data_IF_930599844107
#
_entry.id   IF_930599844107
#
_cell.length_a   1.000
_cell.length_b   1.000
_cell.length_c   1.000
_cell.angle_alpha   90.00
_cell.angle_beta   90.00
_cell.angle_gamma   90.00
#
_symmetry.space_group_name_H-M   'P 1'
#
loop_
_entity.id
_entity.type
_entity.pdbx_description
1 polymer ?
#
# COMPACT_ATOMS: atom_id res chain seq x y z
N UNK A 1 19.99 2.20 42.96
CA UNK A 1 19.64 2.38 42.08
C UNK A 1 20.51 3.81 41.55
N UNK A 2 20.98 3.87 40.47
CA UNK A 2 22.05 4.99 39.86
C UNK A 2 21.11 5.81 39.53
N UNK A 3 20.98 7.54 39.42
CA UNK A 3 20.35 8.20 39.04
C UNK A 3 20.51 8.17 37.64
N UNK A 4 19.26 7.91 36.75
CA UNK A 4 18.96 8.07 35.59
C UNK A 4 19.87 9.93 34.84
N UNK A 5 20.72 9.62 34.00
CA UNK A 5 21.35 10.93 33.36
C UNK A 5 20.16 11.42 32.64
N UNK A 6 19.08 12.08 32.74
CA UNK A 6 18.31 13.29 32.19
C UNK A 6 18.61 13.60 30.81
N UNK A 7 19.92 13.96 30.68
CA UNK A 7 21.02 14.57 29.42
C UNK A 7 20.42 14.23 28.24
N UNK A 8 19.98 14.63 26.95
CA UNK A 8 18.71 14.09 25.69
C UNK A 8 20.43 13.74 25.25
N UNK A 9 20.44 12.11 24.74
CA UNK A 9 21.69 12.03 23.69
C UNK A 9 21.66 13.10 23.01
N UNK A 10 23.24 12.96 22.35
CA UNK A 10 23.75 13.84 21.26
C UNK A 10 23.03 12.92 20.45
N UNK A 11 22.52 14.50 19.51
CA UNK A 11 21.52 13.98 18.08
C UNK A 11 23.07 13.58 17.35
N UNK A 12 23.24 12.30 16.65
CA UNK A 12 23.93 12.82 15.26
C UNK A 12 23.42 12.64 13.58
N UNK A 13 23.83 13.35 12.90
CA UNK A 13 23.07 12.92 12.01
C UNK A 13 23.89 11.69 10.72
N UNK A 14 23.13 10.74 10.90
CA UNK A 14 23.69 9.74 10.27
C UNK A 14 24.66 10.04 8.88
N UNK A 15 25.94 9.01 8.90
CA UNK A 15 26.59 9.16 8.06
C UNK A 15 26.17 9.11 6.49
N UNK A 16 26.82 9.26 5.12
CA UNK A 16 26.32 8.90 3.69
C UNK A 16 25.72 7.69 3.62
N UNK A 17 24.44 7.93 3.29
CA UNK A 17 23.45 6.86 3.23
C UNK A 17 24.27 5.70 1.91
N UNK A 18 24.63 4.72 2.00
CA UNK A 18 24.69 4.10 0.69
C UNK A 18 23.34 2.66 0.69
N UNK A 19 23.25 2.76 -0.43
CA UNK A 19 21.48 1.88 -0.64
C UNK A 19 22.22 0.86 -1.44
N UNK A 20 22.33 -0.38 -0.37
CA UNK A 20 22.66 -1.78 -1.81
C UNK A 20 22.03 -1.68 -2.55
N UNK A 21 22.70 -2.30 -3.54
CA UNK A 21 22.13 -2.65 -5.24
C UNK A 21 21.53 -4.07 -5.01
N UNK A 22 20.40 -4.11 -5.86
CA UNK A 22 19.91 -4.86 -6.07
C UNK A 22 20.11 -5.75 -7.11
N UNK A 23 20.56 -7.22 -7.25
CA UNK A 23 20.68 -8.16 -8.30
C UNK A 23 19.67 -8.58 -9.47
N UNK A 24 19.33 -7.79 -10.80
CA UNK A 24 18.29 -8.70 -11.33
C UNK A 24 18.35 -10.04 -11.96
N UNK A 25 17.82 -10.63 -11.56
CA UNK A 25 17.69 -12.08 -12.53
C UNK A 25 16.93 -12.45 -12.59
N UNK A 26 17.27 -13.16 -14.15
CA UNK A 26 16.45 -13.45 -15.36
C UNK A 26 15.61 -14.73 -15.36
N UNK A 27 14.37 -15.04 -15.08
CA UNK A 27 14.12 -16.35 -14.88
C UNK A 27 13.78 -17.02 -16.11
N UNK A 28 13.46 -16.51 -16.97
CA UNK A 28 13.18 -17.32 -18.09
C UNK A 28 11.92 -17.49 -18.49
N UNK A 29 10.45 -17.43 -17.87
CA UNK A 29 9.37 -17.24 -18.19
C UNK A 29 8.67 -15.90 -18.48
N UNK A 30 9.71 -14.91 -18.13
CA UNK A 30 8.69 -13.39 -17.78
C UNK A 30 8.70 -12.73 -16.99
N UNK A 31 9.00 -13.61 -15.83
CA UNK A 31 9.29 -13.04 -14.58
C UNK A 31 10.72 -12.85 -14.54
N UNK A 32 10.65 -11.60 -13.33
CA UNK A 32 12.12 -11.32 -12.53
C UNK A 32 12.28 -11.06 -11.20
N UNK A 33 13.68 -11.84 -10.57
CA UNK A 33 13.80 -11.61 -9.30
C UNK A 33 14.96 -10.78 -9.16
N UNK A 34 14.39 -9.93 -8.15
CA UNK A 34 15.69 -9.04 -7.46
C UNK A 34 16.12 -9.12 -6.22
N UNK A 35 17.57 -9.33 -6.25
CA UNK A 35 18.08 -10.36 -5.35
C UNK A 35 18.74 -9.08 -4.10
N UNK A 36 18.65 -9.26 -3.07
CA UNK A 36 19.46 -7.58 -2.02
C UNK A 36 19.76 -8.14 -0.78
N UNK A 37 21.26 -8.87 -0.92
CA UNK A 37 21.88 -9.53 0.38
C UNK A 37 22.40 -8.80 1.10
N UNK A 38 22.12 -8.91 2.21
CA UNK A 38 22.60 -8.46 3.51
C UNK A 38 23.00 -9.12 4.53
N UNK A 39 24.28 -9.41 4.56
CA UNK A 39 24.93 -10.46 4.85
C UNK A 39 25.23 -9.89 6.90
N UNK A 40 24.91 -10.89 7.24
CA UNK A 40 24.80 -11.37 8.93
C UNK A 40 23.12 -10.88 9.21
N UNK A 41 22.12 -10.95 8.62
CA UNK A 41 20.86 -10.12 8.98
C UNK A 41 20.08 -11.61 9.61
N UNK A 42 20.42 -12.53 9.16
CA UNK A 42 19.62 -13.81 9.78
C UNK A 42 18.76 -14.37 9.01
N UNK A 43 18.25 -13.03 8.50
CA UNK A 43 16.54 -13.90 7.85
C UNK A 43 16.27 -14.08 6.67
N UNK A 44 15.63 -14.14 5.68
CA UNK A 44 15.34 -14.30 4.44
C UNK A 44 14.35 -14.21 4.50
N UNK A 45 13.76 -12.66 3.27
CA UNK A 45 12.35 -12.42 3.41
C UNK A 45 12.06 -12.56 1.65
N UNK A 46 10.92 -13.04 1.41
CA UNK A 46 10.42 -13.27 -0.26
C UNK A 46 9.13 -12.57 -0.40
N UNK A 47 9.21 -11.59 -1.30
CA UNK A 47 8.45 -10.54 -1.60
C UNK A 47 7.38 -11.05 -3.06
N UNK A 48 6.19 -11.74 -3.54
CA UNK A 48 6.10 -11.92 -4.67
C UNK A 48 4.92 -11.03 -4.89
N UNK A 49 5.16 -10.44 -5.97
CA UNK A 49 4.80 -9.07 -6.53
C UNK A 49 3.77 -9.13 -7.74
N UNK A 50 2.30 -9.00 -7.59
CA UNK A 50 1.48 -9.52 -8.52
C UNK A 50 0.97 -7.76 -9.16
N UNK A 51 0.97 -7.81 -10.60
CA UNK A 51 -0.44 -6.83 -11.33
C UNK A 51 -1.37 -7.69 -10.81
N UNK A 52 -2.15 -7.52 -9.51
CA UNK A 52 -3.20 -8.20 -9.51
C UNK A 52 -4.55 -7.50 -8.23
N UNK A 53 -4.18 -6.01 -8.66
CA UNK A 53 -4.61 -5.35 -7.66
C UNK A 53 -6.33 -4.92 -7.98
N UNK A 54 -7.39 -4.04 -7.73
CA UNK A 54 -8.83 -4.36 -7.48
C UNK A 54 -9.08 -3.29 -8.94
N UNK A 55 -7.70 -2.45 -9.84
CA UNK A 55 -8.09 -2.57 -11.28
C UNK A 55 -8.09 -3.36 -12.18
N UNK A 56 -7.74 -4.76 -11.52
CA UNK A 56 -7.97 -5.92 -12.80
C UNK A 56 -9.29 -6.49 -12.62
N UNK A 57 -9.76 -6.25 -11.37
CA UNK A 57 -11.04 -7.32 -11.02
C UNK A 57 -12.19 -7.19 -12.13
N UNK A 58 -13.16 -7.94 -12.81
CA UNK A 58 -13.99 -7.73 -13.23
C UNK A 58 -15.07 -8.16 -12.24
N UNK A 59 -15.27 -8.98 -10.81
CA UNK A 59 -16.45 -9.04 -9.89
C UNK A 59 -15.88 -8.29 -8.88
N UNK A 60 -16.54 -7.07 -8.34
CA UNK A 60 -15.93 -6.34 -6.83
C UNK A 60 -15.33 -7.57 -5.98
N UNK A 61 -14.36 -7.42 -5.24
CA UNK A 61 -13.98 -7.89 -4.00
C UNK A 61 -12.61 -8.87 -4.62
N UNK A 62 -13.30 -9.49 -5.83
CA UNK A 62 -12.36 -10.81 -6.31
C UNK A 62 -10.96 -10.20 -6.43
N UNK A 63 -10.06 -9.05 -6.34
CA UNK A 63 -8.91 -9.10 -6.32
C UNK A 63 -8.75 -9.48 -4.64
N UNK A 64 -9.32 -8.54 -3.53
CA UNK A 64 -8.74 -8.45 -2.62
C UNK A 64 -9.43 -10.48 -1.52
N UNK A 65 -10.56 -10.82 -2.27
CA UNK A 65 -10.52 -11.79 -1.83
C UNK A 65 -9.88 -12.99 -2.28
N UNK A 66 -9.80 -12.91 -3.80
CA UNK A 66 -8.07 -14.52 -4.02
C UNK A 66 -6.84 -13.91 -3.30
N UNK A 67 -6.02 -12.89 -3.23
CA UNK A 67 -5.09 -12.53 -2.54
C UNK A 67 -5.16 -12.64 -1.23
N UNK A 68 -6.03 -12.25 -0.29
CA UNK A 68 -6.06 -12.88 0.90
C UNK A 68 -6.70 -14.29 1.35
N UNK A 69 -7.29 -15.29 0.43
CA UNK A 69 -7.73 -16.59 0.37
C UNK A 69 -6.87 -17.51 -0.09
N UNK A 70 -5.53 -16.87 -0.39
CA UNK A 70 -4.21 -17.95 -1.14
C UNK A 70 -3.75 -18.88 0.38
N UNK A 71 -3.32 -18.62 1.54
CA UNK A 71 -3.51 -19.25 2.42
C UNK A 71 -4.18 -20.07 2.93
N UNK A 72 -5.67 -19.70 2.74
CA UNK A 72 -6.79 -20.67 3.34
C UNK A 72 -7.04 -22.07 2.86
N UNK A 73 -6.36 -22.83 2.35
CA UNK A 73 -6.27 -24.38 1.59
C UNK A 73 -5.43 -24.02 0.37
N UNK A 74 -4.42 -25.10 0.15
CA UNK A 74 -4.12 -25.66 -0.76
C UNK A 74 -4.55 -26.77 -1.08
N UNK A 75 -3.65 -27.74 -2.20
CA UNK A 75 -4.40 -29.17 -2.94
C UNK A 75 -3.53 -29.83 -1.64
N UNK A 76 -2.95 -29.36 -0.70
CA UNK A 76 -2.20 -30.35 -0.02
C UNK A 76 -2.27 -29.87 1.22
N UNK A 77 -3.19 -28.88 1.91
CA UNK A 77 -2.76 -28.16 3.02
C UNK A 77 -4.14 -27.49 3.47
N UNK A 78 -4.28 -27.62 4.71
CA UNK A 78 -5.89 -27.23 5.17
C UNK A 78 -5.21 -25.41 5.44
N UNK A 79 -6.01 -24.56 5.56
CA UNK A 79 -6.10 -23.20 6.38
C UNK A 79 -5.11 -23.38 7.50
N UNK A 80 -5.65 -24.45 8.06
CA UNK A 80 -5.51 -24.61 9.68
C UNK A 80 -3.46 -25.41 9.38
N UNK A 81 -3.15 -26.17 8.81
CA UNK A 81 -2.44 -26.56 8.41
C UNK A 81 -1.18 -25.78 7.75
N UNK A 82 -1.39 -25.03 6.90
CA UNK A 82 -0.65 -23.73 6.26
C UNK A 82 -0.33 -22.79 7.91
N UNK A 83 -1.01 -22.60 8.31
CA UNK A 83 -0.94 -21.64 9.60
C UNK A 83 0.09 -22.33 10.76
N UNK A 84 -0.33 -23.47 11.18
CA UNK A 84 0.53 -24.31 12.16
C UNK A 84 1.73 -24.70 11.63
N UNK A 85 2.19 -24.84 10.19
CA UNK A 85 3.52 -24.93 9.58
C UNK A 85 3.95 -23.54 9.79
N UNK A 86 3.76 -22.83 9.36
CA UNK A 86 4.42 -21.00 9.33
C UNK A 86 4.41 -20.98 10.70
N UNK A 87 4.26 -21.32 11.88
CA UNK A 87 3.87 -20.80 13.27
C UNK A 87 5.11 -21.59 14.18
N UNK A 88 5.25 -23.03 13.77
CA UNK A 88 6.52 -23.98 13.80
C UNK A 88 7.79 -23.82 13.37
N UNK A 89 7.56 -22.91 12.28
CA UNK A 89 9.15 -22.36 11.60
C UNK A 89 9.33 -20.94 12.19
N UNK A 90 8.69 -20.07 12.59
CA UNK A 90 8.72 -19.02 13.11
C UNK A 90 8.35 -18.21 12.16
N UNK A 91 7.69 -18.53 11.22
CA UNK A 91 7.74 -17.59 9.52
C UNK A 91 6.55 -16.86 9.89
N UNK A 92 6.88 -15.33 9.33
CA UNK A 92 5.84 -14.58 8.68
C UNK A 92 5.23 -14.65 7.64
N UNK A 93 3.88 -14.54 7.50
CA UNK A 93 3.12 -14.25 6.28
C UNK A 93 2.50 -13.33 6.30
N UNK A 94 2.45 -12.44 5.04
CA UNK A 94 1.42 -11.35 4.61
C UNK A 94 1.13 -11.12 3.33
N UNK A 95 0.26 -10.58 3.38
CA UNK A 95 -0.87 -10.05 2.14
C UNK A 95 -1.45 -9.23 2.22
N UNK A 96 -0.87 -8.10 1.75
CA UNK A 96 -0.83 -6.55 1.08
C UNK A 96 -1.76 -6.34 -0.34
N UNK A 97 -2.43 -5.74 -0.46
CA UNK A 97 -2.97 -5.64 -1.69
C UNK A 97 -3.76 -4.05 -1.60
N UNK A 98 -3.67 -3.54 -3.15
CA UNK A 98 -3.66 -2.24 -3.38
C UNK A 98 -4.64 -2.13 -4.48
N UNK A 99 -5.17 -1.05 -5.43
CA UNK A 99 -5.35 -0.89 -6.67
C UNK A 99 -4.55 -1.47 -7.89
N UNK A 100 -3.22 -1.52 -7.79
CA UNK A 100 -2.54 -2.17 -9.13
C UNK A 100 -2.06 -3.60 -8.65
N UNK A 101 -1.77 -3.73 -7.46
CA UNK A 101 -0.77 -4.88 -6.62
C UNK A 101 -1.15 -5.82 -5.73
N UNK A 102 -1.00 -6.73 -5.91
CA UNK A 102 -1.26 -7.77 -4.65
C UNK A 102 0.20 -8.33 -4.27
N UNK A 103 0.72 -8.53 -3.26
CA UNK A 103 2.03 -8.46 -3.09
C UNK A 103 1.85 -9.62 -1.80
N UNK A 104 2.57 -10.74 -1.63
CA UNK A 104 2.48 -12.29 -0.78
C UNK A 104 4.22 -12.06 -0.30
N UNK A 105 4.42 -11.97 0.84
CA UNK A 105 5.52 -12.14 1.97
C UNK A 105 5.77 -13.15 2.57
N UNK A 106 6.71 -13.83 2.58
CA UNK A 106 7.29 -14.75 3.18
C UNK A 106 8.21 -14.01 3.88
N UNK A 107 9.21 -14.18 5.25
CA UNK A 107 9.56 -13.81 6.05
C UNK A 107 10.11 -14.90 6.97
N UNK A 108 11.41 -15.51 7.19
CA UNK A 108 11.46 -16.57 7.56
C UNK A 108 13.34 -16.87 8.56
N UNK A 109 13.56 -17.45 8.96
CA UNK A 109 15.07 -17.36 9.70
C UNK A 109 16.11 -18.75 8.70
N UNK A 110 16.98 -18.10 8.19
CA UNK A 110 17.94 -18.77 7.10
C UNK A 110 17.62 -20.18 7.00
N UNK A 111 17.77 -20.88 8.45
CA UNK A 111 18.07 -22.40 8.73
C UNK A 111 16.41 -22.75 7.85
N UNK A 112 15.41 -22.05 8.17
CA UNK A 112 13.75 -22.47 7.77
C UNK A 112 13.33 -22.26 6.77
N UNK A 113 14.71 -21.74 6.04
CA UNK A 113 14.30 -21.21 4.08
C UNK A 113 13.63 -22.21 3.65
N UNK A 114 13.72 -23.30 3.47
CA UNK A 114 13.11 -24.54 2.53
C UNK A 114 12.21 -25.54 3.13
N UNK A 115 11.51 -25.59 3.68
CA UNK A 115 9.94 -25.49 4.51
C UNK A 115 9.13 -24.41 4.45
N UNK A 116 9.59 -22.87 4.66
CA UNK A 116 9.04 -22.01 4.44
C UNK A 116 9.00 -21.95 2.69
N UNK A 117 9.60 -22.13 1.87
CA UNK A 117 9.23 -21.85 0.76
C UNK A 117 8.86 -22.70 0.03
N UNK A 118 8.61 -24.24 0.46
CA UNK A 118 7.69 -25.46 0.43
C UNK A 118 6.12 -24.59 0.40
N UNK A 119 6.18 -23.95 1.55
CA UNK A 119 4.81 -23.85 2.27
C UNK A 119 4.14 -22.74 0.77
N UNK A 120 5.48 -21.30 0.80
CA UNK A 120 4.91 -20.76 -0.10
C UNK A 120 4.86 -21.19 -1.38
N UNK A 121 5.52 -22.50 -1.86
CA UNK A 121 5.11 -22.64 -3.17
C UNK A 121 3.48 -23.41 -3.30
N UNK A 122 3.24 -24.36 -1.88
CA UNK A 122 1.51 -24.70 -2.20
C UNK A 122 0.40 -23.56 -1.87
N UNK A 123 1.23 -21.86 -1.17
CA UNK A 123 0.37 -21.08 -0.91
C UNK A 123 -0.03 -20.58 -3.00
N UNK A 124 1.09 -20.33 -3.28
CA UNK A 124 1.55 -19.26 -5.16
C UNK A 124 0.90 -20.02 -6.22
N UNK A 125 1.00 -21.52 -5.83
CA UNK A 125 0.87 -22.42 -7.21
C UNK A 125 -0.22 -23.20 -7.41
N UNK A 126 -0.89 -23.68 -5.88
CA UNK A 126 -1.84 -24.81 -5.74
C UNK A 126 -3.09 -24.47 -4.71
N UNK A 127 -3.80 -22.92 -4.90
CA UNK A 127 -4.56 -22.64 -3.47
C UNK A 127 -5.52 -23.25 -4.03
N UNK A 128 -7.12 -23.57 -3.44
CA UNK A 128 -8.44 -24.44 -4.03
C UNK A 128 -9.03 -23.81 -3.52
N UNK A 129 -9.17 -22.46 -2.32
CA UNK A 129 -10.12 -21.75 -2.55
C UNK A 129 -11.53 -22.46 -1.73
N UNK A 130 -11.81 -23.36 -0.29
CA UNK A 130 -12.65 -23.80 0.15
C UNK A 130 -13.90 -23.34 0.10
N UNK A 131 -14.95 -23.56 -0.54
CA UNK A 131 -15.96 -22.62 -0.37
C UNK A 131 -16.84 -22.32 1.04
N UNK A 132 -16.05 -23.25 2.38
CA UNK A 132 -16.40 -22.43 3.75
C UNK A 132 -16.16 -21.17 3.81
N UNK A 133 -14.46 -21.13 3.40
CA UNK A 133 -13.54 -20.07 3.77
C UNK A 133 -13.52 -18.91 3.22
N UNK A 134 -14.29 -19.17 1.44
CA UNK A 134 -14.42 -17.82 0.69
C UNK A 134 -16.08 -17.32 1.58
N UNK A 135 -16.68 -18.06 1.86
CA UNK A 135 -18.27 -17.79 2.71
C UNK A 135 -17.89 -17.13 3.85
N UNK A 136 -16.65 -17.37 4.95
CA UNK A 136 -16.17 -16.79 6.12
C UNK A 136 -15.74 -15.31 5.54
N UNK A 137 -14.86 -15.64 4.52
CA UNK A 137 -14.71 -13.87 4.26
C UNK A 137 -15.51 -13.38 3.93
N UNK A 138 -16.38 -13.53 3.43
CA UNK A 138 -17.54 -12.33 2.77
C UNK A 138 -18.50 -11.95 3.64
N UNK A 139 -18.80 -12.83 4.62
CA UNK A 139 -19.60 -12.38 5.83
C UNK A 139 -18.81 -11.62 6.98
N UNK A 140 -17.67 -11.97 6.96
CA UNK A 140 -16.90 -10.94 7.50
C UNK A 140 -16.44 -9.29 7.30
N UNK A 141 -15.82 -9.76 6.38
CA UNK A 141 -15.39 -8.43 5.47
C UNK A 141 -16.76 -7.60 4.91
N UNK A 142 -18.15 -8.12 4.40
CA UNK A 142 -19.43 -7.27 3.88
C UNK A 142 -19.55 -6.30 5.68
N UNK A 143 -19.60 -7.52 6.55
CA UNK A 143 -19.41 -6.42 7.85
C UNK A 143 -19.01 -5.45 8.16
N UNK A 144 -17.34 -5.82 8.37
CA UNK A 144 -15.98 -4.75 8.54
C UNK A 144 -16.31 -3.67 7.67
N UNK A 145 -16.88 -3.57 6.38
CA UNK A 145 -16.80 -2.77 5.49
C UNK A 145 -17.99 -1.82 5.84
N UNK A 146 -19.39 -2.70 6.13
CA UNK A 146 -20.44 -1.43 6.80
C UNK A 146 -19.84 -1.10 7.78
N UNK A 147 -19.11 -1.41 8.59
CA UNK A 147 -18.88 -0.73 9.84
C UNK A 147 -17.94 0.57 9.35
N UNK A 148 -16.64 0.49 8.55
CA UNK A 148 -16.16 1.30 7.72
C UNK A 148 -16.73 2.45 7.05
N UNK A 149 -17.65 2.19 6.67
CA UNK A 149 -18.59 3.29 5.94
C UNK A 149 -19.50 4.28 6.40
N UNK A 150 -19.93 3.34 7.88
CA UNK A 150 -20.38 4.65 8.77
C UNK A 150 -19.68 5.63 9.21
N UNK A 151 -18.39 5.74 9.03
CA UNK A 151 -17.48 6.77 9.34
C UNK A 151 -17.16 7.85 8.26
N UNK A 152 -17.59 8.90 9.05
CA UNK A 152 -17.71 9.86 7.64
C UNK A 152 -15.90 10.26 7.22
N UNK A 153 -15.12 9.65 7.38
CA UNK A 153 -13.84 10.19 7.23
C UNK A 153 -13.22 9.40 5.95
N UNK A 154 -14.19 8.00 6.06
CA UNK A 154 -14.53 6.86 4.51
C UNK A 154 -14.65 7.11 3.49
N UNK A 155 -16.32 7.85 4.04
CA UNK A 155 -17.50 8.18 2.92
C UNK A 155 -16.56 9.78 2.49
N UNK A 156 -15.63 10.44 3.20
CA UNK A 156 -15.37 11.45 2.25
C UNK A 156 -13.98 10.93 1.15
N UNK A 157 -12.53 9.94 1.49
CA UNK A 157 -11.97 9.54 1.24
C UNK A 157 -13.10 8.40 -0.36
N UNK A 158 -13.88 7.90 -0.24
CA UNK A 158 -14.27 7.17 -1.21
C UNK A 158 -14.82 8.61 -2.48
N UNK A 159 -15.86 9.87 -1.93
CA UNK A 159 -15.89 10.42 -2.68
C UNK A 159 -15.02 11.44 -3.31
N UNK A 160 -13.57 11.87 -2.61
CA UNK A 160 -12.71 12.51 -2.95
C UNK A 160 -12.44 11.16 -4.63
N UNK A 161 -12.12 10.09 -4.42
CA UNK A 161 -11.75 9.19 -5.03
C UNK A 161 -12.53 9.81 -6.46
N UNK A 162 -13.49 9.10 -6.55
CA UNK A 162 -15.19 9.78 -7.48
C UNK A 162 -14.98 11.00 -7.90
N UNK A 163 -14.67 12.15 -6.89
CA UNK A 163 -14.68 13.30 -7.47
C UNK A 163 -12.99 13.70 -8.31
N UNK A 164 -12.08 12.75 -8.10
CA UNK A 164 -11.08 12.75 -9.36
C UNK A 164 -11.04 11.88 -10.22
N UNK A 165 -11.18 10.95 -9.79
CA UNK A 165 -10.98 10.19 -11.01
C UNK A 165 -12.40 9.65 -11.98
N UNK A 166 -13.32 10.08 -11.55
CA UNK A 166 -14.91 9.62 -11.90
C UNK A 166 -15.60 8.45 -11.73
N UNK A 167 -16.86 8.22 -11.70
CA UNK A 167 -17.41 6.95 -10.81
C UNK A 167 -16.98 5.49 -11.67
N UNK A 168 -16.96 5.81 -12.58
CA UNK A 168 -16.49 4.66 -13.78
C UNK A 168 -15.19 4.41 -13.79
N UNK A 169 -14.30 5.23 -13.61
CA UNK A 169 -12.99 4.71 -13.62
C UNK A 169 -12.12 3.73 -12.41
N UNK A 170 -11.43 2.93 -12.68
CA UNK A 170 -10.50 2.17 -11.98
C UNK A 170 -10.60 2.43 -10.51
N UNK A 171 -10.11 3.74 -10.58
CA UNK A 171 -9.26 4.18 -9.31
C UNK A 171 -10.18 5.30 -8.62
N UNK A 172 -11.39 4.98 -8.93
CA UNK A 172 -12.84 6.36 -8.65
C UNK A 172 -13.93 5.03 -8.19
N UNK A 173 -13.92 3.67 -8.19
CA UNK A 173 -14.87 2.65 -8.18
C UNK A 173 -14.96 2.58 -6.26
N UNK A 174 -16.24 2.77 -6.42
CA UNK A 174 -16.21 2.21 -4.71
C UNK A 174 -17.93 1.21 -5.16
N UNK A 175 -17.38 -0.38 -4.44
CA UNK A 175 -18.53 -1.09 -4.54
C UNK A 175 -18.97 -0.78 -3.41
N UNK A 176 -20.88 -1.34 -3.33
CA UNK A 176 -21.18 -1.43 -2.03
C UNK A 176 -21.27 -2.56 -1.50
N UNK A 177 -21.12 -2.85 0.04
CA UNK A 177 -20.96 -4.03 0.92
C UNK A 177 -21.81 -5.04 0.22
N UNK A 178 -22.48 -5.09 -0.07
CA UNK A 178 -24.09 -6.24 -0.78
C UNK A 178 -23.26 -6.98 -2.30
N UNK A 179 -22.14 -5.50 -2.56
CA UNK A 179 -21.08 -6.87 -3.94
C UNK A 179 -20.54 -8.26 -3.25
N UNK A 180 -20.63 -8.13 -1.84
CA UNK A 180 -20.13 -9.43 -1.09
C UNK A 180 -20.80 -10.26 -1.57
N UNK A 181 -22.07 -10.05 -1.37
CA UNK A 181 -23.27 -11.25 -1.38
C UNK A 181 -23.19 -12.00 -3.12
N UNK A 182 -22.51 -11.62 -4.23
CA UNK A 182 -22.51 -11.90 -5.22
C UNK A 182 -20.79 -12.60 -5.49
N UNK A 183 -20.48 -12.16 -4.75
CA UNK A 183 -19.11 -12.77 -5.09
C UNK A 183 -18.90 -14.86 -4.81
N UNK A 184 -18.29 -15.11 -5.68
CA UNK A 184 -18.36 -16.55 -5.80
C UNK A 184 -17.50 -17.53 -5.94
N UNK A 185 -17.04 -18.36 -5.35
CA UNK A 185 -15.44 -19.21 -5.40
C UNK A 185 -14.81 -18.98 -6.96
N UNK A 186 -15.73 -19.46 -7.95
CA UNK A 186 -15.18 -19.50 -9.56
C UNK A 186 -15.40 -18.23 -9.79
N UNK A 187 -15.34 -16.91 -9.33
CA UNK A 187 -14.53 -15.36 -9.27
C UNK A 187 -13.35 -15.27 -8.96
N UNK A 188 -13.14 -16.34 -7.71
CA UNK A 188 -11.63 -16.00 -7.22
C UNK A 188 -10.90 -16.83 -8.27
N UNK A 189 -10.89 -18.17 -8.83
CA UNK A 189 -10.53 -18.87 -9.48
C UNK A 189 -10.05 -18.07 -10.70
N UNK A 190 -11.32 -17.90 -11.05
CA UNK A 190 -11.16 -17.01 -12.68
C UNK A 190 -10.21 -16.06 -12.47
N UNK A 191 -10.09 -15.16 -11.53
CA UNK A 191 -9.64 -13.91 -11.17
C UNK A 191 -7.91 -14.54 -10.76
N UNK A 192 -7.57 -15.60 -9.97
CA UNK A 192 -6.13 -16.17 -9.76
C UNK A 192 -5.55 -16.69 -11.26
N UNK A 193 -6.16 -17.59 -11.89
CA UNK A 193 -5.25 -18.31 -13.04
C UNK A 193 -4.87 -17.13 -14.06
N UNK A 194 -6.23 -16.03 -13.99
CA UNK A 194 -5.65 -14.99 -14.62
C UNK A 194 -4.53 -13.97 -14.67
N UNK A 195 -4.53 -13.58 -13.55
CA UNK A 195 -3.29 -12.89 -12.75
C UNK A 195 -2.30 -12.79 -11.79
N UNK A 196 -2.19 -14.61 -11.66
CA UNK A 196 -1.17 -14.61 -10.65
C UNK A 196 -0.49 -15.86 -12.11
N UNK A 197 0.68 -14.97 -12.64
CA UNK A 197 1.32 -16.06 -13.63
C UNK A 197 2.77 -14.82 -13.58
N UNK A 198 3.49 -15.69 -14.70
CA UNK A 198 4.63 -15.22 -14.91
C UNK A 198 4.79 -13.68 -15.17
N UNK A 199 4.46 -13.65 -16.58
CA UNK A 199 4.44 -12.42 -17.04
C UNK A 199 3.97 -11.19 -15.93
N UNK A 200 3.12 -11.85 -15.00
CA UNK A 200 2.40 -10.47 -14.11
C UNK A 200 3.25 -10.37 -12.89
N UNK A 201 4.36 -11.07 -12.57
CA UNK A 201 4.51 -11.16 -11.12
C UNK A 201 6.68 -10.77 -11.79
N UNK A 202 6.69 -10.31 -10.38
CA UNK A 202 8.50 -10.00 -10.62
C UNK A 202 8.55 -10.57 -8.46
N UNK A 203 9.40 -11.47 -8.30
CA UNK A 203 9.95 -11.29 -6.49
C UNK A 203 10.91 -10.58 -6.31
N UNK A 204 10.78 -10.06 -5.30
CA UNK A 204 12.12 -9.16 -4.09
C UNK A 204 12.54 -10.10 -3.07
N UNK A 205 13.82 -10.90 -2.95
CA UNK A 205 14.38 -11.88 -2.36
C UNK A 205 15.03 -10.89 -1.29
N UNK A 206 15.21 -10.37 -0.06
CA UNK A 206 16.11 -9.91 0.80
C UNK A 206 16.70 -10.28 2.21
N UNK A 207 17.74 -10.20 2.73
CA UNK A 207 18.34 -10.60 3.42
C UNK A 207 19.82 -11.41 3.33
N UNK A 208 19.82 -12.28 4.54
CA UNK A 208 21.08 -12.99 3.94
C UNK A 208 21.12 -14.27 3.08
N UNK A 209 21.38 -13.68 1.92
CA UNK A 209 21.40 -14.63 0.74
C UNK A 209 22.27 -15.44 0.57
N UNK A 210 21.87 -16.74 0.14
CA UNK A 210 22.84 -17.37 -0.49
C UNK A 210 22.70 -18.24 -2.14
N UNK A 211 23.15 -18.57 -2.80
CA UNK A 211 23.29 -19.29 -4.51
C UNK A 211 21.94 -20.27 -4.07
N UNK A 212 21.70 -21.30 -3.45
CA UNK A 212 20.68 -21.92 -2.72
C UNK A 212 19.79 -20.81 -2.71
N UNK A 213 19.25 -20.16 -1.86
CA UNK A 213 17.93 -19.55 -1.63
C UNK A 213 17.87 -19.00 -2.98
N UNK A 214 18.22 -17.95 -3.49
CA UNK A 214 18.28 -17.46 -4.92
C UNK A 214 17.64 -18.66 -5.85
N UNK A 215 18.15 -19.25 -6.51
CA UNK A 215 17.73 -20.77 -6.94
C UNK A 215 16.27 -20.97 -6.69
N UNK A 216 16.35 -21.32 -5.10
CA UNK A 216 14.87 -21.92 -4.63
C UNK A 216 14.19 -21.09 -4.91
N UNK A 217 13.51 -19.57 -4.98
CA UNK A 217 12.78 -18.76 -5.09
C UNK A 217 12.78 -18.36 -6.60
N UNK A 218 14.36 -18.63 -7.44
CA UNK A 218 13.82 -18.75 -9.13
C UNK A 218 12.72 -19.58 -9.83
N UNK A 219 13.56 -20.72 -8.94
CA UNK A 219 12.64 -21.93 -9.35
C UNK A 219 11.17 -21.82 -8.83
N UNK A 220 10.83 -21.52 -7.93
CA UNK A 220 9.65 -21.16 -7.44
C UNK A 220 9.09 -20.14 -8.60
N UNK A 221 10.16 -19.05 -9.16
CA UNK A 221 8.74 -18.20 -9.94
C UNK A 221 9.00 -18.89 -11.34
N UNK A 222 9.51 -20.07 -12.01
CA UNK A 222 9.71 -20.59 -12.91
C UNK A 222 8.68 -21.24 -13.08
N UNK A 223 8.13 -21.72 -11.82
CA UNK A 223 6.88 -23.08 -11.98
C UNK A 223 5.49 -22.27 -11.95
N UNK A 224 5.85 -20.90 -12.07
CA UNK A 224 4.76 -19.72 -12.16
C UNK A 224 3.94 -19.91 -13.39
N UNK A 225 2.54 -20.43 -13.13
CA UNK A 225 1.79 -20.75 -14.84
C UNK A 225 2.29 -19.70 -16.13
N UNK A 226 2.85 -20.12 -17.12
CA UNK A 226 3.53 -18.82 -18.46
C UNK A 226 2.15 -18.40 -18.97
N UNK A 227 2.36 -17.32 -20.06
CA UNK A 227 1.28 -16.75 -20.58
C UNK A 227 0.88 -15.46 -19.89
N UNK A 228 0.47 -14.41 -21.08
CA UNK A 228 0.25 -13.15 -20.45
C UNK A 228 -1.51 -13.39 -20.64
N UNK A 229 -2.27 -12.20 -19.69
CA UNK A 229 -3.56 -12.18 -19.89
C UNK A 229 -3.52 -10.68 -21.06
N UNK A 230 -3.70 -11.55 -22.25
CA UNK A 230 -3.84 -10.12 -23.05
C UNK A 230 -5.02 -9.30 -23.41
N UNK A 231 -6.06 -9.12 -22.42
CA UNK A 231 -6.40 -7.95 -21.77
C UNK A 231 -5.86 -6.75 -21.57
N UNK A 232 -5.95 -5.38 -22.24
CA UNK A 232 -5.31 -4.33 -21.78
C UNK A 232 -6.11 -3.66 -21.04
N UNK A 233 -5.46 -3.31 -19.73
CA UNK A 233 -6.78 -2.74 -18.33
C UNK A 233 -6.85 -1.25 -19.38
N UNK A 234 -8.18 -0.97 -19.59
CA UNK A 234 -8.81 0.10 -19.47
C UNK A 234 -8.87 1.25 -18.56
N UNK A 235 -8.10 1.83 -18.75
CA UNK A 235 -7.94 3.55 -17.74
C UNK A 235 -8.53 4.55 -18.83
N UNK A 236 -9.88 4.49 -18.44
CA UNK A 236 -10.64 6.01 -19.07
C UNK A 236 -9.62 6.95 -18.72
N UNK A 237 -10.38 8.32 -19.23
CA UNK A 237 -9.78 9.55 -19.02
C UNK A 237 -10.30 9.57 -17.83
N UNK A 238 -9.77 10.23 -16.42
CA UNK A 238 -10.18 11.21 -15.35
C UNK A 238 -11.41 12.00 -15.54
N UNK A 239 -12.46 12.00 -15.16
CA UNK A 239 -13.47 12.48 -15.21
C UNK A 239 -13.75 13.58 -13.87
N UNK A 240 -12.87 14.42 -13.88
CA UNK A 240 -12.53 15.60 -12.64
C UNK A 240 -14.18 16.33 -12.32
N UNK A 241 -14.34 16.36 -11.01
CA UNK A 241 -15.38 17.41 -10.69
C UNK A 241 -14.73 18.35 -9.70
N UNK A 242 -14.56 19.71 -10.14
CA UNK A 242 -14.28 20.64 -9.63
C UNK A 242 -14.15 20.39 -7.71
N UNK A 243 -15.47 20.20 -7.39
CA UNK A 243 -15.80 19.90 -5.81
C UNK A 243 -16.80 18.45 -5.25
N UNK A 244 -17.24 18.39 -4.61
CA UNK A 244 -18.30 17.50 -4.14
C UNK A 244 -18.00 17.68 -3.10
N UNK A 245 -19.59 17.20 -2.20
CA UNK A 245 -20.19 17.16 -0.91
C UNK A 245 -21.33 16.23 -0.72
N UNK A 246 -21.18 15.82 0.55
CA UNK A 246 -22.12 14.79 0.88
C UNK A 246 -22.37 14.87 2.34
N UNK A 247 -23.45 15.73 2.37
CA UNK A 247 -24.25 15.62 3.57
C UNK A 247 -24.43 14.45 4.84
N UNK A 248 -23.61 14.10 5.97
CA UNK A 248 -24.01 13.08 6.75
C UNK A 248 -24.78 14.13 8.24
N UNK A 249 -26.27 13.33 8.54
CA UNK A 249 -27.21 13.63 9.54
C UNK A 249 -26.23 13.19 10.91
N UNK A 250 -26.15 14.38 11.89
CA UNK A 250 -25.80 14.32 13.11
C UNK A 250 -24.48 14.17 13.35
N UNK A 251 -23.27 14.61 12.19
CA UNK A 251 -22.44 14.50 12.49
C UNK A 251 -21.39 15.46 13.30
N UNK A 252 -20.94 15.71 14.16
CA UNK A 252 -20.02 17.05 14.54
C UNK A 252 -18.87 17.38 14.14
N UNK A 253 -18.77 16.08 13.05
CA UNK A 253 -17.13 16.91 12.35
C UNK A 253 -17.58 16.54 10.78
N UNK A 254 -16.55 17.40 10.62
CA UNK A 254 -16.29 17.45 8.69
C UNK A 254 -15.29 16.49 8.31
N UNK A 255 -15.24 15.79 7.69
CA UNK A 255 -13.95 15.38 6.08
C UNK A 255 -13.48 15.83 5.41
N UNK A 256 -12.41 16.87 5.68
CA UNK A 256 -12.32 17.53 4.08
C UNK A 256 -11.45 16.78 3.34
N UNK A 257 -10.71 16.71 2.47
CA UNK A 257 -10.02 16.30 1.17
C UNK A 257 -10.25 17.19 0.84
N UNK A 258 -8.55 17.70 0.12
CA UNK A 258 -7.97 18.69 -1.11
C UNK A 258 -7.11 17.62 -1.48
N UNK A 259 -7.14 17.92 -3.09
CA UNK A 259 -6.35 17.40 -3.92
C UNK A 259 -6.41 17.50 -5.05
N UNK A 260 -5.47 16.68 -6.17
CA UNK A 260 -5.16 16.93 -7.21
C UNK A 260 -4.29 15.86 -8.26
N UNK A 261 -4.86 15.22 -9.44
CA UNK A 261 -4.33 14.53 -10.35
C UNK A 261 -2.75 14.86 -10.26
N UNK A 262 -1.48 13.90 -9.79
CA UNK A 262 -0.25 14.57 -10.42
C UNK A 262 0.48 12.98 -11.35
N UNK A 263 1.84 13.21 -11.87
CA UNK A 263 2.12 12.66 -12.60
C UNK A 263 2.63 11.30 -11.98
N UNK A 264 3.14 9.94 -12.45
CA UNK A 264 3.99 8.89 -12.00
C UNK A 264 4.88 8.96 -11.35
N UNK A 265 5.29 8.22 -10.57
CA UNK A 265 6.59 8.18 -9.97
C UNK A 265 8.21 8.32 -10.45
N UNK A 266 7.57 8.04 -11.64
CA UNK A 266 8.76 7.99 -13.04
C UNK A 266 8.66 9.56 -13.78
N UNK A 267 8.37 10.26 -13.02
CA UNK A 267 8.26 11.96 -13.42
C UNK A 267 9.72 12.40 -13.17
N UNK A 268 10.13 13.75 -13.68
CA UNK A 268 11.36 14.14 -12.95
C UNK A 268 11.18 14.78 -12.11
N UNK A 269 10.36 15.60 -11.61
CA UNK A 269 9.63 16.42 -10.43
C UNK A 269 9.34 15.32 -9.29
N UNK A 270 9.01 14.13 -9.66
CA UNK A 270 8.67 13.68 -8.32
C UNK A 270 9.30 13.51 -7.10
N UNK A 271 10.30 13.59 -7.07
CA UNK A 271 11.15 14.24 -5.74
C UNK A 271 10.73 15.23 -5.64
N UNK A 272 10.80 16.75 -5.89
CA UNK A 272 10.46 17.29 -5.77
C UNK A 272 9.07 18.02 -5.30
N UNK A 273 8.46 17.37 -5.84
CA UNK A 273 6.67 16.87 -5.24
C UNK A 273 6.53 16.66 -3.97
N UNK A 274 7.62 15.06 -3.71
CA UNK A 274 7.16 14.73 -2.48
C UNK A 274 7.95 15.57 -1.36
N UNK A 275 9.14 16.34 -1.77
CA UNK A 275 9.46 17.43 -0.53
C UNK A 275 8.65 18.34 -0.25
N UNK A 276 7.80 19.11 -1.41
CA UNK A 276 6.39 20.40 -1.58
C UNK A 276 5.60 19.47 -0.63
N UNK A 277 5.02 17.98 -0.56
CA UNK A 277 3.93 18.04 -0.35
C UNK A 277 4.40 17.41 1.60
N UNK A 278 5.82 16.94 1.91
CA UNK A 278 6.24 16.96 3.67
C UNK A 278 6.00 18.37 3.63
N UNK A 279 7.05 19.60 3.05
CA UNK A 279 6.66 20.86 3.79
C UNK A 279 5.42 21.38 4.24
N UNK A 280 3.92 20.96 3.56
CA UNK A 280 2.86 21.40 3.40
C UNK A 280 2.13 20.59 4.33
N UNK A 281 2.34 19.41 4.68
CA UNK A 281 1.51 18.38 5.86
C UNK A 281 2.03 17.44 5.86
N UNK A 282 3.25 16.94 5.48
CA UNK A 282 3.84 15.45 5.92
C UNK A 282 4.89 15.16 7.28
N UNK A 283 4.49 16.00 8.29
CA UNK A 283 5.26 15.96 9.64
C UNK A 283 4.81 17.25 10.09
N UNK A 284 5.05 16.80 11.34
CA UNK A 284 4.37 17.32 13.09
C UNK A 284 4.67 18.88 12.74
N UNK A 285 5.79 19.50 12.32
CA UNK A 285 5.85 20.97 12.15
C UNK A 285 5.63 21.79 10.65
N UNK A 286 5.08 20.30 9.88
CA UNK A 286 4.30 21.18 8.74
C UNK A 286 3.69 22.90 8.82
N UNK A 287 3.93 22.98 7.89
CA UNK A 287 2.44 24.50 7.55
C UNK A 287 1.47 24.24 7.46
N UNK A 288 0.74 23.17 7.09
CA UNK A 288 -1.16 22.97 7.73
C UNK A 288 -0.85 22.56 9.24
N UNK A 289 0.15 21.83 9.75
CA UNK A 289 -0.53 21.50 10.99
C UNK A 289 -0.21 22.67 12.49
N UNK A 290 0.89 23.66 11.42
CA UNK A 290 0.81 24.91 12.44
C UNK A 290 0.23 25.46 12.63
N UNK A 291 -0.51 26.03 11.09
CA UNK A 291 -1.64 26.31 11.01
C UNK A 291 -2.78 26.50 11.22
N UNK A 292 -3.19 24.83 11.42
CA UNK A 292 -4.82 24.21 11.80
C UNK A 292 -4.32 23.68 12.74
N UNK A 293 -3.89 22.86 13.51
CA UNK A 293 -3.40 22.08 14.52
C UNK A 293 -2.83 22.87 15.45
N UNK A 294 -1.84 23.79 15.19
CA UNK A 294 -1.39 24.35 16.41
C UNK A 294 -2.07 26.02 16.87
N UNK A 295 -1.99 26.70 15.78
CA UNK A 295 -2.66 28.23 15.83
C UNK A 295 -3.97 28.01 16.04
N UNK A 296 -5.06 27.15 14.87
CA UNK A 296 -6.05 27.66 15.16
C UNK A 296 -6.82 26.47 15.80
N UNK A 297 -6.17 25.09 16.52
CA UNK A 297 -7.06 23.81 16.97
C UNK A 297 -8.46 23.62 16.13
N UNK A 298 -8.29 23.77 15.30
CA UNK A 298 -9.43 23.30 14.27
C UNK A 298 -9.54 21.49 14.07
N UNK A 299 -8.42 20.83 14.02
CA UNK A 299 -7.86 19.21 14.30
C UNK A 299 -7.00 18.72 14.83
N UNK A 300 -7.04 17.70 15.11
CA UNK A 300 -6.11 16.75 15.89
C UNK A 300 -4.79 16.22 14.47
N UNK A 301 -5.31 16.06 13.82
CA UNK A 301 -4.47 15.44 12.95
C UNK A 301 -4.57 16.30 11.23
N UNK A 302 -3.48 16.45 10.20
CA UNK A 302 -3.87 17.04 9.09
C UNK A 302 -2.56 16.59 8.12
N UNK A 303 -3.03 15.91 7.28
CA UNK A 303 -1.61 15.34 6.27
C UNK A 303 -1.94 15.87 5.13
N UNK A 304 -0.93 16.18 4.27
CA UNK A 304 -0.75 16.66 2.83
C UNK A 304 0.77 15.07 2.31
N UNK A 305 0.06 14.10 1.74
CA UNK A 305 0.57 13.19 1.03
C UNK A 305 0.57 12.83 -0.86
N UNK A 306 1.67 12.60 -1.45
CA UNK A 306 1.69 12.11 -2.58
C UNK A 306 1.22 10.60 -2.36
N UNK A 307 -0.14 10.09 -3.13
CA UNK A 307 -0.30 9.18 -3.70
C UNK A 307 0.27 8.54 -4.67
N UNK A 308 1.26 7.30 -4.49
CA UNK A 308 1.52 6.74 -6.11
C UNK A 308 0.79 6.04 -6.20
N UNK A 309 0.25 5.66 -8.00
CA UNK A 309 -0.50 4.61 -8.32
C UNK A 309 0.58 3.81 -9.75
N UNK A 310 0.36 2.86 -9.96
CA UNK A 310 0.91 2.64 -11.39
C UNK A 310 1.20 3.26 -12.58
N UNK A 311 0.14 4.23 -13.15
CA UNK A 311 -0.50 4.66 -13.69
C UNK A 311 -0.11 6.59 -14.12
N UNK A 312 -0.34 6.93 -12.54
CA UNK A 312 -0.55 8.49 -12.27
C UNK A 312 -0.49 8.29 -10.94
N UNK A 313 -0.07 9.86 -10.23
CA UNK A 313 0.01 10.10 -8.92
C UNK A 313 -1.24 11.11 -8.57
N UNK A 314 -1.38 11.37 -7.18
CA UNK A 314 -2.34 12.76 -6.78
C UNK A 314 -1.54 13.16 -5.42
N UNK A 315 -1.70 14.57 -5.46
CA UNK A 315 -1.75 15.03 -4.43
C UNK A 315 -3.08 14.84 -3.59
N UNK A 316 -2.61 14.72 -2.08
CA UNK A 316 -3.97 14.46 -1.19
C UNK A 316 -3.72 15.10 0.20
N UNK A 317 -4.35 16.38 0.48
CA UNK A 317 -4.73 16.92 1.98
C UNK A 317 -5.67 16.35 2.72
N UNK A 318 -5.87 16.04 3.73
CA UNK A 318 -6.59 15.42 4.85
C UNK A 318 -6.85 15.84 5.91
N UNK A 319 -7.95 16.17 6.65
CA UNK A 319 -7.74 16.62 7.63
C UNK A 319 -9.71 16.15 7.89
N UNK A 320 -10.04 16.35 9.64
CA UNK A 320 -11.01 15.91 9.90
C UNK A 320 -11.28 17.25 10.94
N UNK A 321 -12.63 17.77 11.38
CA UNK A 321 -12.20 19.30 11.84
C UNK A 321 -13.76 19.49 12.22
N UNK A 322 -13.94 20.24 13.26
CA UNK A 322 -15.94 20.28 13.84
C UNK A 322 -16.44 21.20 12.75
N UNK A 323 -17.60 21.14 12.33
CA UNK A 323 -18.50 21.30 11.32
C UNK A 323 -18.80 22.75 10.95
N UNK A 324 -18.35 23.91 12.26
CA UNK A 324 -18.65 25.09 12.45
C UNK A 324 -16.90 25.61 11.31
N UNK A 325 -16.39 25.13 11.48
CA UNK A 325 -14.52 25.28 11.00
C UNK A 325 -14.34 25.21 9.51
N UNK A 326 -15.07 24.21 8.85
CA UNK A 326 -15.10 23.50 7.73
C UNK A 326 -14.53 24.73 6.03
N UNK A 327 -15.25 25.52 6.38
CA UNK A 327 -15.15 26.57 5.39
C UNK A 327 -14.11 27.47 5.63
N UNK A 328 -13.50 27.94 6.91
CA UNK A 328 -12.35 28.27 7.22
C UNK A 328 -10.50 27.58 6.84
N UNK A 329 -10.90 25.78 7.16
CA UNK A 329 -10.23 24.97 6.60
C UNK A 329 -9.53 24.75 5.43
N UNK A 330 -11.09 25.27 4.45
CA UNK A 330 -10.74 25.01 3.30
C UNK A 330 -9.82 26.02 2.46
N UNK A 331 -10.44 27.15 3.26
CA UNK A 331 -9.22 28.57 2.71
C UNK A 331 -8.37 28.64 3.10
N UNK A 332 -7.67 28.13 4.51
CA UNK A 332 -6.14 27.95 5.18
C UNK A 332 -5.42 26.97 4.30
N UNK A 333 -6.04 25.51 4.05
CA UNK A 333 -5.77 24.60 2.71
C UNK A 333 -5.02 25.59 2.16
N UNK A 334 -5.91 26.45 1.31
CA UNK A 334 -5.62 26.87 -0.32
C UNK A 334 -4.49 28.12 -0.04
N UNK A 335 -4.46 28.72 1.06
CA UNK A 335 -3.55 29.83 1.58
C UNK A 335 -2.08 29.42 2.20
N UNK A 336 -2.15 28.76 2.31
CA UNK A 336 -0.89 27.28 2.74
C UNK A 336 -0.04 26.99 0.80
N UNK A 337 -1.18 26.12 0.15
CA UNK A 337 -0.70 26.20 -0.96
C UNK A 337 0.00 27.24 -1.97
N UNK A 338 -0.53 28.35 -1.69
CA UNK A 338 -0.38 29.57 -2.06
C UNK A 338 0.76 30.09 -1.71
N UNK A 339 0.75 30.27 -0.47
CA UNK A 339 1.99 30.38 0.23
C UNK A 339 3.40 29.91 -0.27
N UNK A 340 3.00 28.45 -0.55
CA UNK A 340 4.10 27.64 -0.81
C UNK A 340 4.67 27.78 -2.60
N UNK A 341 3.89 28.53 -3.25
CA UNK A 341 3.78 28.72 -4.76
C UNK A 341 4.34 30.42 -4.69
N UNK A 342 4.18 31.03 -3.88
CA UNK A 342 4.27 32.67 -4.05
C UNK A 342 5.91 33.21 -3.08
N UNK A 343 6.06 32.31 -1.85
CA UNK A 343 7.21 32.63 -1.07
C UNK A 343 8.24 31.29 -0.98
N UNK A 344 9.55 31.80 -1.09
CA UNK A 344 10.68 31.10 -0.64
C UNK A 344 10.66 30.23 0.61
N UNK A 345 11.07 28.81 0.29
CA UNK A 345 10.81 28.02 1.79
C UNK A 345 12.09 28.21 2.35
N UNK A 346 12.15 28.77 3.41
CA UNK A 346 13.44 28.76 4.48
C UNK A 346 14.19 27.43 4.26
N UNK A 347 16.23 27.68 4.62
CA UNK A 347 16.83 26.84 4.31
C UNK A 347 16.77 25.99 5.53
N UNK A 348 16.37 26.53 6.85
CA UNK A 348 15.95 25.66 7.80
C UNK A 348 14.76 24.61 7.74
N UNK A 349 13.62 24.91 7.12
CA UNK A 349 12.26 24.49 6.65
C UNK A 349 12.45 23.22 5.77
N UNK A 350 13.85 23.32 4.88
CA UNK A 350 13.98 22.97 3.89
C UNK A 350 15.07 21.53 4.62
N UNK A 351 15.83 22.24 5.53
CA UNK A 351 16.38 20.95 6.30
C UNK A 351 16.29 20.38 7.11
N UNK A 352 14.71 20.72 7.87
CA UNK A 352 14.13 19.75 8.55
C UNK A 352 13.52 18.58 8.06
N UNK A 353 12.95 19.40 6.65
CA UNK A 353 12.22 18.14 5.65
C UNK A 353 13.45 16.93 4.88
N UNK A 354 14.64 17.52 4.92
CA UNK A 354 15.66 16.69 4.04
C UNK A 354 16.03 15.59 5.11
N UNK A 355 16.04 15.74 6.51
CA UNK A 355 16.99 15.59 7.71
C UNK A 355 15.18 13.80 7.86
N UNK A 356 14.12 14.57 7.95
CA UNK A 356 13.17 14.02 8.15
C UNK A 356 12.76 12.52 7.16
N UNK A 357 12.91 13.22 5.22
CA UNK A 357 13.00 11.90 4.65
C UNK A 357 14.41 11.09 4.57
N UNK A 358 15.40 11.59 4.86
CA UNK A 358 16.07 10.99 5.12
C UNK A 358 16.56 9.65 6.24
N UNK A 359 15.70 9.97 7.17
CA UNK A 359 15.34 8.99 8.29
C UNK A 359 14.68 8.25 8.06
N UNK A 360 13.49 8.52 7.01
CA UNK A 360 12.49 7.75 6.32
C UNK A 360 12.99 6.84 5.54
N UNK A 361 13.87 6.83 4.89
CA UNK A 361 14.49 6.07 3.97
C UNK A 361 15.77 5.36 4.57
N UNK A 362 16.55 5.54 5.50
CA UNK A 362 17.15 4.98 6.49
C UNK A 362 16.65 3.60 7.73
N UNK A 363 14.90 4.02 7.71
CA UNK A 363 14.52 3.15 8.59
C UNK A 363 14.29 1.91 7.47
N UNK A 364 13.93 2.44 6.57
CA UNK A 364 13.23 0.79 5.39
C UNK A 364 14.26 -0.10 5.14
N UNK A 365 15.39 0.75 5.32
CA UNK A 365 16.88 -0.32 4.77
C UNK A 365 17.38 -1.12 6.12
#
# INVERSE_FOLDING_TARGET
MQPIDKKQPAVSLPGGLSLPAARRLSVGNGSALYALDVPGSGVVRMSFVFRAGSVWQEVPFSASATANLLSEGTAELSAQQVAERLDFYGSYFDVTIDRDYAVITFCTLGRFFEPTLEIARQVLLAPTFPEAEVETYRNKRRESLAVERAKVSVQARELFARTLFGADHPYGISSPESRYDELRRQDLERFYRRRYRAANCFAVCSGELSERIESGVADLLAALPGGTDDRPLSMPAPQRAPHAFLRHEGAVQSAVRVGRLLFPRSHPDFVGMQVTSTLLGGYFGSRLVRNLREERGYTYGVFATMVNLDRCGYLAVATDVAADATADTVEQIFAEMNRLRTETVSDEELRIVRHMLHGEVMRIL
#
